data_IF_357089552114
#
_entry.id   IF_357089552114
#
_cell.length_a   1.000
_cell.length_b   1.000
_cell.length_c   1.000
_cell.angle_alpha   90.00
_cell.angle_beta   90.00
_cell.angle_gamma   90.00
#
_symmetry.space_group_name_H-M   'P 1'
#
loop_
_entity.id
_entity.type
_entity.pdbx_description
1 polymer ?
#
# COMPACT_ATOMS: atom_id res chain seq x y z
N UNK A 1 1.98 -3.87 -6.74
CA UNK A 1 2.66 -2.99 -7.99
C UNK A 1 3.83 -4.14 -8.46
N UNK A 2 3.97 -4.33 -9.40
CA UNK A 2 4.37 -4.84 -10.12
C UNK A 2 5.82 -4.13 -11.01
N UNK A 3 7.07 -4.70 -10.59
CA UNK A 3 8.12 -3.71 -11.12
C UNK A 3 9.19 -4.96 -11.99
N UNK A 4 9.58 -4.32 -13.39
CA UNK A 4 10.86 -5.34 -13.82
C UNK A 4 11.97 -5.27 -13.06
N UNK A 5 12.98 -6.30 -12.97
CA UNK A 5 14.25 -6.21 -12.47
C UNK A 5 15.17 -5.07 -12.62
N UNK A 6 15.12 -4.70 -13.28
CA UNK A 6 15.78 -3.34 -13.77
C UNK A 6 15.60 -2.05 -12.94
N UNK A 7 14.27 -2.14 -12.88
CA UNK A 7 13.65 -0.98 -12.08
C UNK A 7 13.57 -0.94 -10.59
N UNK A 8 13.84 -1.98 -10.33
CA UNK A 8 13.50 -1.98 -8.79
C UNK A 8 14.92 -1.05 -8.01
N UNK A 9 15.04 -0.87 -6.58
CA UNK A 9 15.43 -0.29 -5.99
C UNK A 9 15.95 1.13 -6.68
N UNK A 10 15.24 1.61 -7.33
CA UNK A 10 15.12 3.00 -7.94
C UNK A 10 14.19 4.26 -7.42
N UNK A 11 13.20 3.86 -6.18
CA UNK A 11 12.05 4.53 -5.73
C UNK A 11 11.17 4.82 -6.45
N UNK A 12 11.05 4.22 -7.31
CA UNK A 12 9.47 4.33 -8.51
C UNK A 12 8.50 3.59 -7.94
N UNK A 13 8.66 2.88 -7.01
CA UNK A 13 7.23 2.40 -6.23
C UNK A 13 6.79 3.41 -5.36
N UNK A 14 8.15 4.17 -4.09
CA UNK A 14 7.63 5.44 -3.61
C UNK A 14 6.78 6.22 -4.54
N UNK A 15 7.59 6.72 -5.51
CA UNK A 15 7.24 8.07 -6.05
C UNK A 15 5.57 7.57 -6.24
N UNK A 16 5.44 6.53 -7.08
CA UNK A 16 3.98 6.29 -7.52
C UNK A 16 3.21 6.27 -6.27
N UNK A 17 3.41 5.68 -4.91
CA UNK A 17 2.52 5.90 -3.65
C UNK A 17 2.57 6.75 -3.13
N UNK A 18 3.09 7.72 -3.08
CA UNK A 18 3.13 8.97 -3.11
C UNK A 18 1.80 9.69 -3.95
N UNK A 19 2.33 9.93 -5.13
CA UNK A 19 0.94 10.03 -6.07
C UNK A 19 -0.21 9.77 -5.90
N UNK A 20 -0.16 8.27 -5.54
CA UNK A 20 -1.72 7.76 -5.14
C UNK A 20 -2.35 8.76 -4.31
N UNK A 21 -1.57 8.32 -3.46
CA UNK A 21 -2.00 9.37 -1.92
C UNK A 21 -2.23 10.61 -2.04
N UNK A 22 -1.61 11.25 -2.71
CA UNK A 22 -2.01 12.75 -2.74
C UNK A 22 -3.79 12.84 -4.13
N UNK A 23 -3.51 12.27 -4.71
CA UNK A 23 -4.62 12.26 -5.52
C UNK A 23 -5.93 11.92 -4.48
N UNK A 24 -5.85 10.31 -3.88
CA UNK A 24 -6.85 9.92 -3.09
C UNK A 24 -6.77 10.92 -1.97
N UNK A 25 -6.34 12.11 -1.50
CA UNK A 25 -6.61 13.21 -0.63
C UNK A 25 -7.48 14.06 -1.08
N UNK A 26 -6.92 14.54 -2.28
CA UNK A 26 -7.87 15.13 -3.03
C UNK A 26 -9.29 15.27 -3.32
N UNK A 27 -9.53 13.85 -3.56
CA UNK A 27 -11.06 13.57 -3.94
C UNK A 27 -11.34 12.89 -2.50
N UNK A 28 -10.97 13.59 -1.72
CA UNK A 28 -11.91 13.00 -0.20
C UNK A 28 -11.86 11.80 0.73
N UNK A 29 -10.63 11.06 0.35
CA UNK A 29 -10.72 9.57 1.04
C UNK A 29 -9.21 9.74 1.61
N UNK A 30 -9.68 9.38 3.29
CA UNK A 30 -9.16 9.33 4.50
C UNK A 30 -8.22 8.20 4.76
N UNK A 31 -7.77 6.94 3.70
CA UNK A 31 -7.40 6.30 4.40
C UNK A 31 -7.22 4.95 2.98
N UNK A 32 -5.50 4.57 2.80
CA UNK A 32 -5.68 3.63 1.68
C UNK A 32 -5.57 2.27 2.38
N UNK A 33 -6.05 1.03 1.44
CA UNK A 33 -6.07 -0.34 2.00
C UNK A 33 -5.10 -1.50 1.26
N UNK A 34 -4.43 -1.95 1.75
CA UNK A 34 -4.00 -2.93 0.59
C UNK A 34 -3.84 -3.97 1.24
N UNK A 35 -4.14 -5.58 0.42
CA UNK A 35 -3.38 -6.81 0.91
C UNK A 35 -2.46 -7.12 0.01
N UNK A 36 -1.71 -7.52 0.47
CA UNK A 36 -0.11 -8.57 0.06
C UNK A 36 0.15 -10.03 0.35
N UNK A 37 1.37 -10.16 -0.22
CA UNK A 37 2.07 -11.74 0.34
C UNK A 37 3.09 -11.60 1.10
N UNK A 38 3.17 -12.42 2.17
CA UNK A 38 4.66 -12.64 3.17
C UNK A 38 5.87 -12.96 2.36
N UNK A 39 5.64 -13.25 0.94
CA UNK A 39 6.76 -13.46 0.08
C UNK A 39 7.28 -12.15 -0.59
N UNK A 40 6.47 -11.19 -1.07
CA UNK A 40 7.03 -10.09 -1.23
C UNK A 40 6.97 -9.05 -0.51
N UNK A 41 8.23 -9.56 0.62
CA UNK A 41 8.73 -8.47 1.60
C UNK A 41 9.82 -7.59 1.95
N UNK A 42 9.97 -7.02 0.15
CA UNK A 42 10.14 -6.35 0.49
C UNK A 42 8.97 -5.16 -0.25
N UNK A 43 8.33 -5.64 -0.45
CA UNK A 43 7.34 -4.47 -0.85
C UNK A 43 6.71 -3.92 0.18
N UNK A 44 6.57 -4.94 1.23
CA UNK A 44 5.69 -5.21 2.64
C UNK A 44 6.76 -3.94 3.64
N UNK A 45 8.21 -4.22 3.82
CA UNK A 45 8.53 -3.16 3.93
C UNK A 45 8.88 -1.50 3.68
N UNK A 46 8.84 -1.35 2.08
CA UNK A 46 8.55 -0.16 1.49
C UNK A 46 7.08 0.04 2.56
N UNK A 47 5.89 -0.43 2.35
CA UNK A 47 4.43 0.22 2.91
C UNK A 47 4.49 0.17 4.38
N UNK A 48 5.53 -0.29 5.56
CA UNK A 48 5.28 0.24 6.20
C UNK A 48 6.46 1.50 6.68
N UNK A 49 7.48 1.97 5.64
CA UNK A 49 8.41 2.82 5.74
C UNK A 49 7.21 4.06 5.58
N UNK A 50 6.17 3.63 4.36
CA UNK A 50 5.01 4.65 4.13
C UNK A 50 4.49 4.93 4.96
N UNK A 51 4.61 4.14 6.22
CA UNK A 51 3.52 4.35 7.55
C UNK A 51 2.11 3.63 7.48
N UNK A 52 2.46 2.73 6.62
CA UNK A 52 1.05 1.98 6.77
C UNK A 52 1.31 0.83 7.89
N UNK A 53 -0.05 0.37 8.45
CA UNK A 53 0.34 -0.81 9.56
C UNK A 53 -0.22 -1.76 9.19
N UNK A 54 0.15 -2.65 10.15
CA UNK A 54 -0.28 -4.12 9.96
C UNK A 54 -1.77 -4.29 10.38
N UNK A 55 -2.70 -4.67 9.75
CA UNK A 55 -4.15 -5.33 10.71
C UNK A 55 -4.29 -6.62 10.55
N UNK A 56 -4.66 -7.05 11.71
CA UNK A 56 -5.29 -8.38 11.98
C UNK A 56 -6.14 -8.77 11.40
N UNK A 57 -6.97 -8.43 10.68
CA UNK A 57 -8.15 -9.18 9.42
C UNK A 57 -8.02 -8.46 8.43
N UNK A 58 -8.29 -9.13 7.21
CA UNK A 58 -8.95 -7.78 6.17
C UNK A 58 -9.98 -7.18 6.20
N UNK A 59 -9.76 -5.84 5.72
CA UNK A 59 -11.02 -4.90 5.20
C UNK A 59 -12.08 -5.26 3.84
N UNK A 60 -12.76 -5.88 4.73
CA UNK A 60 -14.16 -5.98 3.56
C UNK A 60 -13.84 -7.43 2.49
N UNK A 61 -14.50 -7.89 1.86
CA UNK A 61 -15.03 -8.89 1.31
C UNK A 61 -14.37 -8.72 -0.15
N UNK A 62 -12.94 -8.75 -0.44
CA UNK A 62 -12.10 -8.10 -1.83
C UNK A 62 -11.97 -9.53 -2.77
N UNK A 63 -12.08 -10.61 -2.12
CA UNK A 63 -11.71 -11.53 -3.02
C UNK A 63 -10.15 -12.35 -3.06
N UNK A 64 -9.45 -11.37 -2.57
CA UNK A 64 -8.35 -11.28 -2.67
C UNK A 64 -7.77 -11.71 -1.06
N UNK A 65 -8.05 -11.98 -0.25
CA UNK A 65 -7.70 -12.55 1.30
C UNK A 65 -7.41 -13.46 1.41
N UNK A 66 -8.01 -14.63 0.63
CA UNK A 66 -7.57 -15.93 0.04
C UNK A 66 -6.18 -16.35 -0.45
N UNK A 67 -5.83 -15.00 -0.88
CA UNK A 67 -4.22 -15.18 -1.84
C UNK A 67 -3.48 -14.59 -1.20
N UNK A 68 -3.80 -13.46 -0.41
CA UNK A 68 -2.99 -12.47 0.53
C UNK A 68 -3.51 -12.49 1.84
N UNK A 69 -2.04 -12.78 2.55
CA UNK A 69 -1.95 -13.15 4.17
C UNK A 69 -1.56 -11.62 4.99
N UNK A 70 -1.09 -10.94 4.28
CA UNK A 70 -0.83 -9.34 4.73
C UNK A 70 -1.34 -8.10 4.40
N UNK A 71 -1.89 -7.95 5.38
CA UNK A 71 -3.21 -6.67 5.60
C UNK A 71 -2.59 -5.51 5.87
N UNK A 72 -2.74 -3.93 5.11
CA UNK A 72 -2.41 -2.77 5.53
C UNK A 72 -3.15 -2.18 5.53
N UNK A 73 -3.26 -0.99 6.53
CA UNK A 73 -3.61 0.52 6.01
C UNK A 73 -3.08 1.42 6.70
N UNK A 74 -3.14 2.57 5.61
CA UNK A 74 -2.56 3.76 6.01
C UNK A 74 -3.34 4.74 6.50
N UNK A 75 -3.18 5.90 6.42
CA UNK A 75 -4.27 6.94 7.14
C UNK A 75 -3.23 7.86 6.05
N UNK A 76 -4.12 8.37 5.54
CA UNK A 76 -4.05 9.70 4.69
C UNK A 76 -4.89 11.03 4.65
N UNK A 77 -4.21 11.70 5.30
CA UNK A 77 -5.33 12.91 6.01
C UNK A 77 -5.80 13.85 4.73
N UNK A 78 -6.65 14.11 5.24
CA UNK A 78 -7.34 15.67 4.47
C UNK A 78 -6.63 16.26 3.82
N UNK A 79 -6.34 17.09 2.59
CA UNK A 79 -5.80 18.34 2.28
C UNK A 79 -6.51 19.80 2.38
N UNK A 80 -5.76 20.35 3.25
CA UNK A 80 -6.77 21.64 3.98
C UNK A 80 -7.05 22.56 2.86
#
# INVERSE_FOLDING_TARGET
MYFLPELRGLGFAKKILEQCFEFAQHHGFHTCYLETTKNLWQAVKLYEKLGFEHLPVPKGDTGHSHACEVWMLKTIGSVA
#
